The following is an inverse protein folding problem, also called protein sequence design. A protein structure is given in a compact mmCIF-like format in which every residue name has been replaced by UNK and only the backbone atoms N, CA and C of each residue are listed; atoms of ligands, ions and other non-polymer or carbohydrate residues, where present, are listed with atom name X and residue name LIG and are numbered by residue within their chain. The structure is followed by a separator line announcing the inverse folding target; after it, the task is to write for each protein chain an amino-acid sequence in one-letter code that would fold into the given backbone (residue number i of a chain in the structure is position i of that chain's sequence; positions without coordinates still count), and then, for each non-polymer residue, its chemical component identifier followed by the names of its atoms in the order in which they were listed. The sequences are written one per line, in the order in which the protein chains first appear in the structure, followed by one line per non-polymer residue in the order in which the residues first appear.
data_IF_685087066821
#
_entry.id   IF_685087066821
#
_cell.length_a   1.000
_cell.length_b   1.000
_cell.length_c   1.000
_cell.angle_alpha   90.00
_cell.angle_beta   90.00
_cell.angle_gamma   90.00
#
_symmetry.space_group_name_H-M   'P 1'
#
loop_
_entity.id
_entity.type
_entity.pdbx_description
1 polymer ?
#
# COMPACT_ATOMS: atom_id res chain seq x y z
N UNK A 1 3.90 -25.79 59.96
CA UNK A 1 3.74 -24.51 59.16
C UNK A 1 3.36 -24.37 57.77
N UNK A 2 2.25 -24.47 57.20
CA UNK A 2 2.66 -24.63 55.54
C UNK A 2 2.55 -23.14 54.94
N UNK A 3 3.39 -22.67 54.56
CA UNK A 3 3.70 -21.36 53.49
C UNK A 3 3.26 -21.35 52.31
N UNK A 4 2.13 -21.39 51.82
CA UNK A 4 1.62 -21.24 50.36
C UNK A 4 2.04 -19.98 50.02
N UNK A 5 3.03 -20.29 49.16
CA UNK A 5 3.31 -19.34 48.40
C UNK A 5 2.45 -19.18 46.93
N UNK A 6 1.91 -18.07 46.72
CA UNK A 6 0.86 -18.07 45.89
C UNK A 6 1.95 -17.50 44.47
N UNK A 7 2.27 -18.55 43.87
CA UNK A 7 2.51 -17.74 42.67
C UNK A 7 1.61 -17.17 41.37
N UNK A 8 1.66 -15.55 41.95
CA UNK A 8 0.84 -15.03 41.23
C UNK A 8 1.04 -15.36 39.51
N UNK A 9 0.77 -16.26 38.88
CA UNK A 9 0.75 -15.94 37.06
C UNK A 9 0.30 -14.50 36.43
N UNK A 10 1.70 -13.33 36.53
CA UNK A 10 0.94 -12.19 35.84
C UNK A 10 1.29 -12.47 34.02
N UNK A 11 -0.16 -12.61 34.19
CA UNK A 11 -0.42 -13.01 32.25
C UNK A 11 -0.32 -11.60 31.69
N UNK A 12 0.95 -11.56 30.97
CA UNK A 12 1.31 -9.94 30.13
C UNK A 12 0.56 -10.00 29.23
N UNK A 13 -0.59 -9.83 29.22
CA UNK A 13 -1.03 -9.61 27.71
C UNK A 13 -0.43 -8.36 26.80
N UNK A 14 0.24 -9.16 26.08
CA UNK A 14 1.18 -8.41 25.42
C UNK A 14 -0.13 -7.73 24.30
N UNK A 15 -0.24 -6.55 24.28
CA UNK A 15 -1.00 -5.31 23.77
C UNK A 15 -0.62 -5.39 22.07
N UNK A 16 -0.41 -6.01 20.97
CA UNK A 16 -0.31 -6.30 19.86
C UNK A 16 -0.86 -4.53 19.63
N UNK A 17 -0.06 -3.82 19.61
CA UNK A 17 -0.68 -2.58 18.43
C UNK A 17 -0.89 -2.85 17.00
N UNK A 18 -2.24 -2.72 16.88
CA UNK A 18 -2.87 -3.14 15.47
C UNK A 18 -1.61 -2.42 14.68
N UNK A 19 -0.61 -2.72 14.98
CA UNK A 19 0.84 -2.15 13.55
C UNK A 19 0.21 -2.46 12.22
N UNK A 20 -0.22 -1.25 11.42
CA UNK A 20 -0.67 -1.40 10.13
C UNK A 20 -0.40 -2.30 8.96
N UNK A 21 -0.33 -3.38 9.56
CA UNK A 21 0.40 -5.01 8.76
C UNK A 21 -0.52 -5.03 6.99
N UNK A 22 -0.17 -5.13 6.16
CA UNK A 22 -0.73 -5.34 4.98
C UNK A 22 -1.28 -6.47 5.11
N UNK A 23 -2.81 -6.90 4.50
CA UNK A 23 -3.48 -7.59 4.63
C UNK A 23 -2.96 -8.47 3.23
N UNK A 24 -3.05 -9.75 3.08
CA UNK A 24 -2.87 -10.57 2.22
C UNK A 24 -3.20 -10.11 0.69
N UNK A 25 -4.26 -9.15 0.30
CA UNK A 25 -4.73 -8.58 -1.21
C UNK A 25 -3.85 -7.19 -1.34
N UNK A 26 -3.61 -6.95 -0.28
CA UNK A 26 -2.57 -5.61 -0.43
C UNK A 26 -1.09 -5.60 -0.36
N UNK A 27 -0.56 -7.27 0.11
CA UNK A 27 0.42 -7.53 -0.16
C UNK A 27 1.02 -8.05 -1.84
N UNK A 28 0.01 -8.73 -2.13
CA UNK A 28 -0.25 -8.78 -3.33
C UNK A 28 -0.32 -7.21 -4.26
N UNK A 29 -1.14 -6.20 -4.52
CA UNK A 29 -0.92 -5.30 -5.06
C UNK A 29 0.78 -4.85 -5.03
N UNK A 30 1.16 -4.51 -3.59
CA UNK A 30 2.93 -4.02 -3.63
C UNK A 30 3.61 -4.92 -4.54
N UNK A 31 3.72 -6.51 -4.43
CA UNK A 31 4.08 -7.11 -5.22
C UNK A 31 4.36 -6.56 -6.83
N UNK A 32 3.09 -6.87 -7.50
CA UNK A 32 2.51 -6.47 -8.51
C UNK A 32 3.28 -4.83 -9.15
N UNK A 33 3.02 -3.74 -8.21
CA UNK A 33 3.65 -2.72 -8.50
C UNK A 33 5.62 -2.94 -7.86
N UNK A 34 5.91 -3.68 -7.42
CA UNK A 34 7.31 -3.94 -7.23
C UNK A 34 7.72 -4.22 -8.83
N UNK A 35 6.96 -5.56 -9.34
CA UNK A 35 7.93 -5.88 -10.58
C UNK A 35 7.28 -5.08 -11.64
N UNK A 36 6.31 -4.30 -11.59
CA UNK A 36 6.12 -3.05 -12.98
C UNK A 36 6.83 -2.04 -13.35
N UNK A 37 6.28 -1.10 -11.72
CA UNK A 37 6.80 0.03 -11.64
C UNK A 37 7.79 0.42 -10.67
N UNK A 38 8.41 -0.29 -10.15
CA UNK A 38 9.53 0.17 -8.77
C UNK A 38 10.29 0.40 -9.92
N UNK A 39 11.41 0.59 -11.03
CA UNK A 39 12.06 1.07 -11.76
C UNK A 39 12.02 2.26 -11.77
N UNK A 40 11.19 3.39 -11.78
CA UNK A 40 10.99 4.39 -11.71
C UNK A 40 10.18 5.19 -10.94
N UNK A 41 9.28 4.04 -10.04
CA UNK A 41 8.51 4.73 -9.35
C UNK A 41 8.56 4.42 -8.03
N UNK A 42 8.45 5.19 -6.94
CA UNK A 42 8.82 4.82 -5.36
C UNK A 42 7.38 4.09 -5.50
N UNK A 43 7.14 3.28 -4.97
CA UNK A 43 6.37 2.15 -4.87
C UNK A 43 5.81 2.14 -3.10
N UNK A 44 6.88 2.25 -2.46
CA UNK A 44 6.19 2.71 -0.81
C UNK A 44 5.96 3.65 -0.12
N UNK A 45 6.14 3.86 1.22
CA UNK A 45 5.17 4.98 1.81
C UNK A 45 6.39 5.77 2.22
N UNK A 46 7.65 5.64 1.67
CA UNK A 46 8.74 6.33 1.56
C UNK A 46 9.87 6.24 0.80
N UNK A 47 10.62 7.06 0.15
CA UNK A 47 11.82 7.02 -0.44
C UNK A 47 11.21 8.04 -1.84
N UNK A 48 12.41 8.44 -2.54
CA UNK A 48 12.34 8.98 -3.90
C UNK A 48 12.04 8.07 -5.00
N UNK A 49 11.10 8.17 -5.95
CA UNK A 49 11.79 7.60 -7.65
C UNK A 49 12.67 7.71 -7.91
N UNK A 50 13.31 6.52 -8.26
CA UNK A 50 14.14 6.69 -8.96
C UNK A 50 14.23 7.38 -10.40
N UNK A 51 12.67 7.64 -10.94
CA UNK A 51 12.72 8.58 -12.41
C UNK A 51 12.58 9.73 -11.73
N UNK A 52 13.18 11.35 -12.23
CA UNK A 52 12.67 12.43 -11.40
C UNK A 52 11.54 12.89 -11.81
N UNK A 53 11.21 12.59 -13.36
CA UNK A 53 9.43 12.38 -13.62
C UNK A 53 8.26 11.51 -13.34
N UNK A 54 8.66 10.86 -12.39
CA UNK A 54 7.73 9.64 -11.66
C UNK A 54 7.64 9.98 -10.51
N UNK A 55 5.58 10.41 -10.27
CA UNK A 55 5.35 10.79 -8.84
C UNK A 55 5.25 9.43 -8.44
N UNK A 56 5.92 9.70 -6.78
CA UNK A 56 5.60 8.31 -5.76
C UNK A 56 4.12 8.25 -5.42
N UNK A 57 3.80 7.13 -5.44
CA UNK A 57 2.47 6.77 -5.54
C UNK A 57 1.96 7.13 -4.10
N UNK A 58 2.78 7.02 -2.89
CA UNK A 58 1.94 7.80 -2.10
C UNK A 58 1.03 9.25 -2.05
N UNK A 59 1.42 9.90 -3.04
CA UNK A 59 1.37 11.30 -3.12
C UNK A 59 -0.20 10.97 -4.34
N UNK A 60 -0.60 10.06 -4.71
CA UNK A 60 -1.76 10.35 -5.31
C UNK A 60 -3.17 10.62 -4.80
N UNK A 61 -3.03 11.02 -3.71
CA UNK A 61 -4.30 11.14 -3.26
C UNK A 61 -5.52 10.23 -2.74
N UNK A 62 -6.41 10.58 -1.80
CA UNK A 62 -7.68 9.60 -2.21
C UNK A 62 -8.79 9.99 -2.67
N UNK A 63 -8.81 11.07 -3.18
CA UNK A 63 -9.75 11.32 -4.57
C UNK A 63 -9.48 10.67 -5.53
N UNK A 64 -8.31 10.51 -6.32
CA UNK A 64 -7.78 10.02 -7.18
C UNK A 64 -7.98 7.91 -6.54
N UNK A 65 -7.88 7.20 -5.55
CA UNK A 65 -7.73 6.15 -5.43
C UNK A 65 -9.32 5.69 -4.89
N UNK A 66 -10.28 6.54 -4.68
CA UNK A 66 -11.56 6.17 -4.48
C UNK A 66 -12.28 6.82 -5.35
N UNK A 67 -11.82 7.17 -6.69
CA UNK A 67 -12.70 7.19 -7.79
C UNK A 67 -12.35 5.80 -8.49
N UNK A 68 -13.90 5.43 -8.98
CA UNK A 68 -14.01 4.19 -9.89
C UNK A 68 -13.33 3.97 -11.07
N UNK A 69 -13.09 4.95 -11.73
CA UNK A 69 -12.72 5.61 -13.09
C UNK A 69 -10.94 5.02 -12.93
N UNK A 70 -10.59 4.90 -11.91
CA UNK A 70 -8.84 4.67 -11.70
C UNK A 70 -8.62 3.08 -11.70
N UNK A 71 -9.55 2.57 -11.18
CA UNK A 71 -9.43 0.82 -11.30
C UNK A 71 -9.53 0.91 -12.38
N UNK A 72 -10.57 1.00 -13.02
CA UNK A 72 -11.04 0.57 -14.29
C UNK A 72 -10.05 1.09 -15.61
N UNK A 73 -9.65 2.36 -15.50
CA UNK A 73 -8.10 2.51 -16.54
C UNK A 73 -6.98 1.57 -15.59
N UNK A 74 -6.68 0.47 -14.91
CA UNK A 74 -6.00 0.05 -14.41
C UNK A 74 -6.14 -1.42 -15.32
N UNK A 75 -7.55 -1.46 -15.59
CA UNK A 75 -8.12 -3.09 -16.38
C UNK A 75 -7.93 -2.81 -17.82
N UNK A 76 -8.14 -1.20 -18.08
CA UNK A 76 -7.97 -1.37 -19.59
C UNK A 76 -6.51 -0.70 -20.19
N UNK A 77 -5.60 -0.15 -19.29
CA UNK A 77 -4.68 0.11 -19.83
C UNK A 77 -4.56 1.61 -19.74
N UNK A 78 -3.26 1.66 -18.46
CA UNK A 78 -3.00 3.21 -18.27
C UNK A 78 -2.74 4.07 -19.63
N UNK A 79 -2.59 4.68 -19.87
CA UNK A 79 -2.61 5.47 -20.97
C UNK A 79 -2.04 6.85 -20.73
N UNK A 80 -0.61 7.24 -20.52
CA UNK A 80 -0.35 8.83 -20.09
C UNK A 80 0.31 9.60 -21.18
N UNK A 81 0.56 10.40 -21.10
CA UNK A 81 0.96 11.51 -21.60
C UNK A 81 2.60 10.92 -21.87
N UNK A 82 3.08 10.47 -20.67
CA UNK A 82 4.28 10.47 -20.65
C UNK A 82 5.14 9.23 -21.47
N UNK A 83 6.19 9.54 -22.42
CA UNK A 83 6.49 8.29 -23.65
C UNK A 83 7.49 7.33 -22.65
N UNK A 84 8.26 7.87 -21.40
CA UNK A 84 8.68 6.88 -20.54
C UNK A 84 7.96 6.13 -20.19
N UNK A 85 6.97 6.02 -19.74
CA UNK A 85 5.75 5.16 -18.63
C UNK A 85 5.14 4.24 -19.70
N UNK A 86 5.60 3.05 -19.80
CA UNK A 86 4.89 1.79 -20.73
C UNK A 86 3.07 1.36 -19.94
N UNK A 87 2.43 1.07 -21.04
CA UNK A 87 1.22 0.61 -20.94
C UNK A 87 1.29 -0.76 -20.40
N UNK A 88 0.22 -0.79 -18.66
CA UNK A 88 -0.32 -2.15 -18.81
C UNK A 88 -1.36 -2.19 -17.89
N UNK A 89 -2.12 -3.03 -18.64
CA UNK A 89 -3.18 -3.83 -18.10
C UNK A 89 -3.08 -5.00 -16.98
N UNK A 90 -4.05 -4.47 -16.01
CA UNK A 90 -4.50 -5.60 -15.05
C UNK A 90 -5.66 -6.13 -15.24
N UNK A 91 -6.00 -7.58 -14.48
CA UNK A 91 -6.94 -7.77 -14.59
C UNK A 91 -8.16 -7.32 -13.56
N UNK A 92 -9.01 -7.78 -13.40
CA UNK A 92 -9.87 -7.51 -12.19
C UNK A 92 -9.47 -7.52 -10.81
N UNK A 93 -9.05 -8.68 -10.35
CA UNK A 93 -7.93 -8.89 -9.00
C UNK A 93 -7.05 -8.27 -8.47
N UNK A 94 -6.21 -7.92 -9.88
CA UNK A 94 -4.77 -7.41 -9.62
C UNK A 94 -5.06 -5.83 -9.45
N UNK A 95 -6.39 -5.49 -10.28
CA UNK A 95 -6.40 -3.89 -10.27
C UNK A 95 -6.86 -3.55 -9.07
N UNK A 96 -7.90 -4.34 -8.33
CA UNK A 96 -8.20 -4.23 -7.06
C UNK A 96 -7.33 -4.22 -6.34
N UNK A 97 -6.38 -5.42 -5.92
CA UNK A 97 -5.29 -5.49 -5.34
C UNK A 97 -4.21 -4.15 -5.09
N UNK A 98 -3.83 -3.65 -6.19
CA UNK A 98 -3.14 -2.53 -6.61
C UNK A 98 -3.98 -1.13 -6.33
N UNK A 99 -5.33 -0.95 -6.15
CA UNK A 99 -5.89 -0.16 -5.50
C UNK A 99 -5.99 -0.09 -3.81
N UNK A 100 -6.35 -1.17 -3.65
CA UNK A 100 -6.13 -1.16 -2.15
C UNK A 100 -4.86 -1.08 -1.31
N UNK A 101 -3.57 -1.88 -1.80
CA UNK A 101 -2.39 -1.39 -1.78
C UNK A 101 -2.31 0.20 -1.22
N UNK A 102 -2.17 0.97 -2.58
CA UNK A 102 -1.92 2.27 -2.79
C UNK A 102 -3.13 3.17 -1.97
N UNK A 103 -3.80 3.04 -1.09
CA UNK A 103 -4.86 3.34 -0.42
C UNK A 103 -3.89 2.99 1.09
N UNK A 104 -3.69 2.63 1.43
CA UNK A 104 -2.97 1.96 2.43
C UNK A 104 -1.51 2.92 2.85
N UNK A 105 -0.96 2.94 1.50
CA UNK A 105 0.44 3.77 1.58
C UNK A 105 0.22 5.45 1.62
N UNK A 106 -1.11 5.79 1.64
CA UNK A 106 -1.56 7.13 0.81
C UNK A 106 -0.68 8.36 2.14
N UNK A 107 0.03 9.39 1.80
CA UNK A 107 0.47 10.57 2.82
C UNK A 107 -1.05 11.34 2.90
N UNK A 108 -1.30 11.53 4.03
CA UNK A 108 -2.24 12.40 4.57
C UNK A 108 -2.04 13.39 5.24
N UNK A 109 -2.32 15.00 4.51
CA UNK A 109 -2.07 15.94 4.97
C UNK A 109 -2.37 16.36 6.23
N UNK A 110 -1.48 16.79 7.00
CA UNK A 110 -1.63 17.27 8.54
C UNK A 110 -2.71 17.81 8.68
N UNK A 111 -3.35 17.58 9.50
CA UNK A 111 -5.08 19.10 9.64
C UNK A 111 -4.06 19.64 10.72
N UNK A 112 -4.52 21.34 10.02
CA UNK A 112 -3.57 22.06 10.62
C UNK A 112 -5.15 22.91 11.87
#
# INVERSE_FOLDING_TARGET
MMMRTGLGLILLCALANPSHALDSEQKRGKALLQSLCSRCHAIGPTGASPHPDAPPFRTFGDSKLYDEDFAQRLQTGLSTIHKDMPSFQFDRPDAEAVVNYLKAIQVRPKRS
#
